data_IF_447423395417
#
_entry.id   IF_447423395417
#
_cell.length_a   1.000
_cell.length_b   1.000
_cell.length_c   1.000
_cell.angle_alpha   90.00
_cell.angle_beta   90.00
_cell.angle_gamma   90.00
#
_symmetry.space_group_name_H-M   'P 1'
#
loop_
_entity.id
_entity.type
_entity.pdbx_description
1 polymer ?
#
# COMPACT_ATOMS: atom_id res chain seq x y z
N UNK A 1 -25.14 17.90 18.01
CA UNK A 1 -23.86 17.59 18.34
C UNK A 1 -22.50 18.33 17.74
N UNK A 2 -21.76 19.01 18.45
CA UNK A 2 -20.84 19.75 17.66
C UNK A 2 -20.32 19.50 16.86
N UNK A 3 -20.70 20.14 15.97
CA UNK A 3 -19.85 20.25 14.32
C UNK A 3 -18.11 19.83 14.72
N UNK A 4 -18.13 20.34 15.37
CA UNK A 4 -16.41 20.64 15.58
C UNK A 4 -15.40 19.54 16.33
N UNK A 5 -16.03 18.81 17.43
CA UNK A 5 -15.84 17.84 17.71
C UNK A 5 -14.69 17.26 17.15
N UNK A 6 -15.17 16.88 16.03
CA UNK A 6 -14.29 15.68 15.74
C UNK A 6 -13.09 16.17 15.13
N UNK A 7 -12.44 17.51 15.25
CA UNK A 7 -11.35 17.74 14.95
C UNK A 7 -10.61 17.50 15.89
N UNK A 8 -8.78 17.50 15.17
CA UNK A 8 -8.01 17.51 16.57
C UNK A 8 -7.82 19.42 16.75
N UNK A 9 -7.02 19.27 17.68
CA UNK A 9 -6.23 20.90 17.87
C UNK A 9 -5.78 21.88 16.68
N UNK A 10 -5.15 20.79 16.17
CA UNK A 10 -4.37 21.28 15.10
C UNK A 10 -4.97 21.68 14.09
N UNK A 11 -5.85 20.88 13.49
CA UNK A 11 -6.82 21.12 12.38
C UNK A 11 -7.77 22.12 13.15
N UNK A 12 -8.20 22.37 14.36
CA UNK A 12 -9.12 23.61 14.53
C UNK A 12 -7.98 24.91 14.53
N UNK A 13 -7.10 24.82 14.77
CA UNK A 13 -5.68 25.76 14.81
C UNK A 13 -6.06 26.93 13.39
N UNK A 14 -5.90 25.72 12.51
CA UNK A 14 -5.69 26.20 10.81
C UNK A 14 -6.96 26.37 10.63
N UNK A 15 -8.38 25.93 11.04
CA UNK A 15 -9.23 26.38 10.61
C UNK A 15 -9.53 28.46 11.25
N UNK A 16 -9.40 27.97 12.12
CA UNK A 16 -9.14 29.56 13.13
C UNK A 16 -8.02 30.31 12.25
N UNK A 17 -7.22 30.02 11.97
CA UNK A 17 -5.83 30.70 11.05
C UNK A 17 -6.98 31.62 9.87
N UNK A 18 -7.45 30.45 9.04
CA UNK A 18 -7.88 30.80 7.81
C UNK A 18 -9.51 31.80 8.04
N UNK A 19 -9.51 31.86 9.46
CA UNK A 19 -10.90 32.71 9.35
C UNK A 19 -10.71 34.34 9.86
N UNK A 20 -8.79 34.11 10.52
CA UNK A 20 -8.54 35.07 10.79
C UNK A 20 -8.61 35.74 12.45
N UNK A 21 -9.04 34.29 13.30
CA UNK A 21 -9.42 34.19 14.95
C UNK A 21 -8.28 34.63 15.35
N UNK A 22 -7.63 35.39 16.28
CA UNK A 22 -6.47 35.70 16.93
C UNK A 22 -6.80 34.86 18.33
N UNK A 23 -5.83 34.04 19.03
CA UNK A 23 -5.85 32.99 20.22
C UNK A 23 -4.62 32.96 20.86
N UNK A 24 -4.79 32.75 22.08
CA UNK A 24 -2.95 32.57 22.85
C UNK A 24 -2.43 31.35 22.88
N UNK A 25 -1.33 31.47 22.72
CA UNK A 25 -0.52 30.02 22.93
C UNK A 25 -1.05 29.20 23.72
N UNK A 26 -0.95 28.00 23.59
CA UNK A 26 -0.94 27.35 24.69
C UNK A 26 -3.07 26.87 25.26
N UNK A 27 -3.77 27.30 24.07
CA UNK A 27 -5.18 27.48 23.80
C UNK A 27 -6.03 25.98 23.76
N UNK A 28 -7.03 25.91 24.62
CA UNK A 28 -7.60 24.61 25.29
C UNK A 28 -8.33 24.32 23.74
N UNK A 29 -8.42 23.24 23.37
CA UNK A 29 -9.52 22.58 22.29
C UNK A 29 -10.77 23.26 22.35
N UNK A 30 -11.26 22.96 23.45
CA UNK A 30 -12.57 23.46 23.68
C UNK A 30 -13.00 25.23 23.59
N UNK A 31 -12.10 26.01 24.12
CA UNK A 31 -11.69 27.48 23.89
C UNK A 31 -11.58 27.38 22.56
N UNK A 32 -10.83 27.12 21.65
CA UNK A 32 -10.60 27.56 20.51
C UNK A 32 -11.92 26.89 20.16
N UNK A 33 -12.89 26.09 20.01
CA UNK A 33 -13.84 25.60 19.03
C UNK A 33 -15.22 26.58 19.52
N UNK A 34 -15.01 27.47 20.66
CA UNK A 34 -16.30 28.29 21.03
C UNK A 34 -15.56 29.48 20.39
N UNK A 35 -14.64 30.07 20.31
CA UNK A 35 -13.66 31.19 19.17
C UNK A 35 -14.79 31.05 17.87
N UNK A 36 -14.37 29.65 17.62
CA UNK A 36 -14.48 29.31 16.25
C UNK A 36 -16.46 29.84 15.55
N UNK A 37 -17.30 28.74 16.82
CA UNK A 37 -18.42 28.49 16.64
C UNK A 37 -18.99 30.35 17.09
N UNK A 38 -18.62 31.17 17.80
CA UNK A 38 -19.07 32.24 17.98
C UNK A 38 -18.88 33.17 16.29
N UNK A 39 -17.28 33.19 16.17
CA UNK A 39 -17.23 33.82 15.35
C UNK A 39 -17.70 33.64 13.23
N UNK A 40 -18.95 32.15 13.66
CA UNK A 40 -19.71 31.44 12.84
C UNK A 40 -21.01 32.29 12.85
N UNK A 41 -21.52 32.50 14.40
CA UNK A 41 -23.01 32.85 14.86
C UNK A 41 -22.71 34.28 14.54
N UNK A 42 -21.79 35.09 15.00
CA UNK A 42 -21.79 36.85 14.04
C UNK A 42 -22.32 36.60 12.92
N UNK A 43 -22.23 35.73 11.68
CA UNK A 43 -22.38 35.84 10.17
C UNK A 43 -23.25 35.45 10.13
N UNK A 44 -24.02 36.30 9.44
CA UNK A 44 -25.61 35.46 9.29
C UNK A 44 -25.38 34.89 8.10
N UNK A 45 -26.19 33.91 7.69
CA UNK A 45 -26.28 33.38 6.83
C UNK A 45 -24.85 31.99 6.53
N UNK A 46 -24.35 31.99 7.49
CA UNK A 46 -23.23 31.27 7.02
C UNK A 46 -22.88 29.74 7.77
N UNK A 47 -22.63 28.79 7.90
CA UNK A 47 -22.19 27.87 8.73
C UNK A 47 -20.99 27.41 7.95
N UNK A 48 -20.44 26.41 9.03
CA UNK A 48 -19.07 25.60 8.69
C UNK A 48 -19.31 24.37 7.91
N UNK A 49 -19.27 23.56 7.14
CA UNK A 49 -19.36 22.41 6.41
C UNK A 49 -18.18 21.59 6.24
N UNK A 50 -18.40 20.58 6.47
CA UNK A 50 -17.26 19.23 5.76
C UNK A 50 -17.89 18.34 4.57
N UNK A 51 -17.64 17.96 3.69
CA UNK A 51 -17.87 16.29 3.11
C UNK A 51 -16.80 16.10 2.21
N UNK A 52 -17.06 14.56 1.12
CA UNK A 52 -16.12 13.93 0.28
C UNK A 52 -16.34 15.11 -0.68
N UNK A 53 -15.05 15.85 -1.85
CA UNK A 53 -15.73 16.43 -2.77
C UNK A 53 -15.92 15.08 -3.78
N UNK A 54 -16.68 15.12 -4.99
CA UNK A 54 -17.08 15.17 -5.86
C UNK A 54 -16.69 15.99 -7.64
N UNK A 55 -15.55 16.09 -8.11
CA UNK A 55 -15.49 16.89 -9.09
C UNK A 55 -16.56 16.44 -10.40
N UNK A 56 -16.96 17.11 -11.13
CA UNK A 56 -17.55 16.88 -12.08
C UNK A 56 -16.50 17.47 -13.59
N UNK A 57 -17.40 16.94 -15.01
CA UNK A 57 -16.19 16.77 -15.72
C UNK A 57 -16.42 17.81 -16.39
N UNK A 58 -16.96 18.95 -16.32
CA UNK A 58 -17.13 20.51 -16.31
C UNK A 58 -15.84 21.43 -15.41
N UNK A 59 -15.29 20.51 -14.04
CA UNK A 59 -14.18 20.73 -13.19
C UNK A 59 -15.01 21.73 -12.13
N UNK A 60 -16.27 21.98 -11.59
CA UNK A 60 -16.82 22.38 -10.43
C UNK A 60 -17.47 21.03 -9.91
N UNK A 61 -17.71 20.97 -8.77
CA UNK A 61 -17.72 19.75 -7.93
C UNK A 61 -19.20 19.98 -6.76
N UNK A 62 -19.57 19.23 -5.82
CA UNK A 62 -19.96 19.17 -5.07
C UNK A 62 -19.32 18.18 -3.63
N UNK A 63 -19.57 18.34 -2.59
CA UNK A 63 -19.32 17.98 -1.40
C UNK A 63 -20.55 17.25 -1.42
N UNK A 64 -20.02 15.86 -0.81
CA UNK A 64 -20.75 14.71 -0.86
C UNK A 64 -20.69 14.03 0.76
N UNK A 65 -22.27 13.69 1.41
CA UNK A 65 -21.90 13.10 3.02
C UNK A 65 -21.64 14.05 3.39
N UNK A 66 -22.41 14.99 3.84
CA UNK A 66 -21.90 17.13 4.11
C UNK A 66 -22.45 16.62 5.87
N UNK A 67 -21.69 17.40 6.46
CA UNK A 67 -22.31 17.34 8.08
C UNK A 67 -23.12 18.98 7.97
N UNK A 68 -23.93 19.00 6.66
CA UNK A 68 -25.33 20.13 6.83
C UNK A 68 -26.40 19.64 6.29
N UNK A 69 -26.25 18.06 5.67
CA UNK A 69 -27.38 17.09 5.04
C UNK A 69 -27.87 17.07 3.72
N UNK A 70 -26.93 18.56 3.13
CA UNK A 70 -27.50 18.59 1.52
C UNK A 70 -25.78 18.86 1.13
N UNK A 71 -25.88 18.70 -0.59
CA UNK A 71 -24.65 18.90 -1.15
C UNK A 71 -24.48 20.16 -1.23
N UNK A 72 -22.95 20.80 -1.26
CA UNK A 72 -22.14 22.03 -1.24
C UNK A 72 -21.56 21.63 -2.31
N UNK A 73 -22.12 22.93 -3.60
CA UNK A 73 -21.33 23.77 -4.35
C UNK A 73 -20.41 24.03 -4.37
N UNK A 74 -19.05 23.43 -5.26
CA UNK A 74 -17.65 23.79 -5.46
C UNK A 74 -17.01 24.55 -6.56
N UNK A 75 -16.61 25.60 -6.56
CA UNK A 75 -17.07 26.49 -8.06
C UNK A 75 -15.50 25.66 -8.51
N UNK A 76 -15.07 26.05 -9.99
CA UNK A 76 -14.27 24.97 -10.90
C UNK A 76 -13.05 26.04 -10.74
N UNK A 77 -12.80 27.49 -10.14
CA UNK A 77 -12.27 28.38 -9.55
C UNK A 77 -11.28 27.78 -8.34
N UNK A 78 -12.24 27.40 -6.92
CA UNK A 78 -11.84 26.94 -5.90
C UNK A 78 -10.97 25.43 -6.31
N UNK A 79 -11.55 24.62 -6.95
CA UNK A 79 -11.11 23.25 -7.24
C UNK A 79 -10.06 23.38 -7.94
N UNK A 80 -9.60 24.12 -9.00
CA UNK A 80 -8.35 24.45 -9.51
C UNK A 80 -7.35 25.12 -8.71
N UNK A 81 -7.46 26.10 -7.95
CA UNK A 81 -7.11 26.99 -7.05
C UNK A 81 -6.10 26.22 -5.73
N UNK A 82 -7.05 25.53 -4.89
CA UNK A 82 -6.79 24.64 -4.15
C UNK A 82 -6.03 22.81 -4.94
N UNK A 83 -6.17 22.76 -6.12
CA UNK A 83 -5.93 21.20 -6.78
C UNK A 83 -6.71 20.12 -5.90
N UNK A 84 -8.06 20.72 -5.83
CA UNK A 84 -8.94 19.79 -5.49
C UNK A 84 -9.47 18.98 -6.14
N UNK A 85 -9.48 17.41 -5.62
CA UNK A 85 -9.78 16.19 -6.41
C UNK A 85 -10.93 15.65 -5.80
N UNK A 86 -11.63 14.46 -6.41
CA UNK A 86 -12.45 13.65 -6.14
C UNK A 86 -12.41 12.54 -4.96
N UNK A 87 -12.71 12.74 -4.16
CA UNK A 87 -12.54 12.01 -2.66
C UNK A 87 -11.48 13.22 -1.34
N UNK A 88 -11.33 14.54 -1.99
CA UNK A 88 -10.57 15.08 -1.07
C UNK A 88 -12.15 15.36 0.03
N UNK A 89 -11.57 15.43 1.20
CA UNK A 89 -12.14 16.10 2.81
C UNK A 89 -12.13 17.16 2.69
N UNK A 90 -12.78 17.98 2.06
CA UNK A 90 -13.15 19.53 2.37
C UNK A 90 -13.48 19.83 3.40
N UNK A 91 -12.84 21.09 4.45
CA UNK A 91 -14.11 21.84 5.50
C UNK A 91 -13.80 23.13 5.31
N UNK A 92 -14.80 23.96 5.03
CA UNK A 92 -14.94 25.25 4.83
C UNK A 92 -16.24 26.04 5.25
N UNK A 93 -16.48 27.35 5.18
CA UNK A 93 -17.21 28.57 5.78
C UNK A 93 -18.27 28.06 4.23
N UNK A 94 -19.34 27.61 4.33
CA UNK A 94 -20.65 27.61 3.55
C UNK A 94 -21.12 28.85 3.76
N UNK A 95 -22.01 28.99 2.57
CA UNK A 95 -23.29 29.92 2.82
C UNK A 95 -24.44 29.07 2.34
N UNK A 96 -25.94 29.71 3.05
CA UNK A 96 -26.96 29.47 2.68
C UNK A 96 -27.08 29.10 1.40
N UNK A 97 -27.77 28.19 0.49
CA UNK A 97 -28.66 28.82 -0.90
C UNK A 97 -29.41 29.96 -1.22
N UNK A 98 -28.99 31.06 -1.97
CA UNK A 98 -29.88 31.94 -2.21
C UNK A 98 -30.94 31.98 -3.34
N UNK A 99 -32.12 32.55 -3.30
CA UNK A 99 -32.46 32.96 -4.82
C UNK A 99 -32.68 31.39 -5.38
N UNK A 100 -33.07 31.19 -6.47
CA UNK A 100 -33.56 29.71 -6.94
C UNK A 100 -32.14 28.43 -6.59
N UNK A 101 -31.06 29.15 -5.96
CA UNK A 101 -29.95 27.64 -5.69
C UNK A 101 -30.90 26.99 -4.53
N UNK A 102 -30.53 25.53 -4.89
CA UNK A 102 -31.07 24.24 -3.90
C UNK A 102 -30.46 23.77 -2.93
N UNK A 103 -28.82 23.85 -3.63
CA UNK A 103 -27.71 23.62 -2.60
C UNK A 103 -27.07 24.75 -1.97
N UNK A 104 -26.33 24.40 -0.72
CA UNK A 104 -25.16 24.89 0.15
C UNK A 104 -24.25 25.52 -1.04
N UNK A 105 -23.64 26.70 -0.85
CA UNK A 105 -22.57 26.68 -1.40
C UNK A 105 -20.98 27.18 -0.88
N UNK A 106 -20.00 26.73 -1.17
CA UNK A 106 -18.60 27.08 -0.22
C UNK A 106 -18.05 28.13 -0.43
N UNK A 107 -17.68 28.93 0.14
CA UNK A 107 -17.58 30.33 0.26
C UNK A 107 -15.83 30.27 0.21
N UNK A 108 -15.76 29.66 1.57
CA UNK A 108 -14.33 29.95 1.72
C UNK A 108 -13.73 28.47 2.18
N UNK A 109 -12.61 27.62 1.69
CA UNK A 109 -11.98 26.42 1.94
C UNK A 109 -11.36 26.75 2.96
N UNK A 110 -11.29 26.31 4.56
CA UNK A 110 -10.44 26.55 5.24
C UNK A 110 -9.17 25.22 5.72
N UNK A 111 -9.83 24.21 5.08
CA UNK A 111 -8.86 23.11 5.67
C UNK A 111 -8.76 21.94 4.16
N UNK A 112 -8.01 20.81 3.88
CA UNK A 112 -8.17 20.05 2.88
C UNK A 112 -7.61 18.61 3.46
N UNK A 113 -7.83 17.67 3.65
CA UNK A 113 -7.49 16.29 3.98
C UNK A 113 -6.85 16.09 5.17
N UNK A 114 -7.07 17.36 6.11
CA UNK A 114 -6.91 17.36 7.72
C UNK A 114 -5.12 18.06 7.10
N UNK A 115 -4.77 18.56 6.42
CA UNK A 115 -3.81 19.84 5.81
C UNK A 115 -4.01 21.04 5.60
N UNK A 116 -3.00 21.65 5.82
CA UNK A 116 -3.31 23.15 5.45
C UNK A 116 -3.55 23.48 4.38
N UNK A 117 -4.18 24.68 3.49
CA UNK A 117 -4.40 25.26 2.52
C UNK A 117 -3.14 25.41 1.64
N UNK A 118 -1.91 25.97 2.12
CA UNK A 118 -0.98 25.72 1.36
C UNK A 118 -0.33 24.06 1.20
N UNK A 119 -0.39 23.59 2.07
CA UNK A 119 0.04 21.95 1.80
C UNK A 119 -0.96 21.40 0.28
N UNK A 120 -2.01 21.88 0.16
CA UNK A 120 -2.86 21.38 -1.03
C UNK A 120 -2.23 22.33 -2.04
N UNK A 121 -2.14 23.24 -1.81
CA UNK A 121 -1.56 24.18 -3.05
C UNK A 121 -0.73 23.40 -3.77
N UNK A 122 0.22 23.40 -2.85
CA UNK A 122 1.35 22.55 -2.82
C UNK A 122 1.56 21.07 -3.61
N UNK A 123 0.90 20.70 -3.30
CA UNK A 123 0.48 18.98 -4.01
C UNK A 123 0.90 19.10 -5.15
N UNK A 124 2.14 17.89 -5.60
CA UNK A 124 2.67 17.76 -6.85
C UNK A 124 1.56 16.18 -7.04
N UNK A 125 1.22 16.11 -8.22
CA UNK A 125 0.68 15.02 -8.83
C UNK A 125 1.81 13.61 -8.75
N UNK A 126 1.03 12.23 -8.61
CA UNK A 126 1.63 11.32 -8.27
C UNK A 126 2.56 11.43 -9.39
N UNK A 127 2.22 11.28 -10.53
CA UNK A 127 2.91 11.12 -11.93
C UNK A 127 4.21 12.20 -12.29
N UNK A 128 4.26 12.98 -11.42
CA UNK A 128 5.15 14.15 -11.36
C UNK A 128 6.25 13.99 -10.17
N UNK A 129 5.57 13.40 -9.48
CA UNK A 129 6.87 13.01 -8.40
C UNK A 129 8.14 11.94 -8.83
N UNK A 130 9.24 12.20 -8.33
CA UNK A 130 10.32 11.76 -8.93
C UNK A 130 10.80 10.11 -7.78
N UNK A 131 10.67 9.29 -8.91
CA UNK A 131 10.95 8.20 -8.41
C UNK A 131 12.30 7.42 -8.19
N UNK A 132 12.30 7.41 -6.37
CA UNK A 132 13.56 6.25 -6.19
C UNK A 132 13.79 5.06 -5.68
N UNK A 133 14.93 4.38 -5.74
CA UNK A 133 15.35 3.51 -5.13
C UNK A 133 14.95 3.28 -3.52
N UNK A 134 14.12 2.47 -3.13
CA UNK A 134 13.89 1.91 -1.73
C UNK A 134 15.06 2.19 -1.06
N UNK A 135 15.05 3.20 0.05
CA UNK A 135 16.36 3.35 1.14
C UNK A 135 16.29 2.88 2.33
N UNK A 136 15.11 2.46 2.77
CA UNK A 136 14.28 2.03 4.25
C UNK A 136 13.94 0.53 4.03
N UNK A 137 14.41 -0.09 4.61
CA UNK A 137 13.46 -1.45 4.44
C UNK A 137 12.28 -1.40 5.72
N UNK A 138 11.32 -2.47 5.17
CA UNK A 138 10.32 -3.27 6.09
C UNK A 138 10.96 -3.61 6.94
N UNK A 139 11.09 -3.98 8.39
CA UNK A 139 11.26 -5.21 9.38
C UNK A 139 10.28 -5.72 9.44
N UNK A 140 10.22 -7.33 8.69
CA UNK A 140 9.17 -8.05 9.25
C UNK A 140 9.47 -9.04 10.07
N UNK A 141 10.76 -9.42 10.72
CA UNK A 141 11.08 -10.19 12.01
C UNK A 141 9.83 -9.55 12.98
N UNK A 142 9.33 -9.92 13.77
CA UNK A 142 8.56 -9.99 14.80
C UNK A 142 8.94 -10.78 16.17
N UNK A 143 8.68 -11.97 16.33
CA UNK A 143 9.07 -12.89 17.30
C UNK A 143 9.33 -13.77 16.60
N UNK A 144 10.38 -14.99 17.51
CA UNK A 144 10.89 -16.00 17.58
C UNK A 144 10.31 -16.96 16.69
N UNK A 145 8.79 -17.05 16.94
CA UNK A 145 7.81 -17.89 15.91
C UNK A 145 7.33 -17.73 14.52
N UNK A 146 7.80 -15.71 13.77
CA UNK A 146 7.58 -15.28 12.90
C UNK A 146 8.77 -16.06 12.06
N UNK A 147 9.12 -17.33 11.28
CA UNK A 147 9.91 -17.69 10.65
C UNK A 147 9.93 -17.19 9.35
N UNK A 148 8.49 -16.64 8.97
CA UNK A 148 8.68 -16.16 7.54
C UNK A 148 8.97 -14.64 6.99
N UNK A 149 8.54 -13.70 8.17
CA UNK A 149 9.75 -12.35 8.32
C UNK A 149 10.78 -12.44 8.39
N UNK A 150 11.27 -13.60 9.33
CA UNK A 150 12.75 -13.55 9.49
C UNK A 150 13.48 -14.00 7.90
N UNK A 151 12.80 -15.05 7.84
CA UNK A 151 13.96 -15.53 6.27
C UNK A 151 13.65 -14.36 5.43
N UNK A 152 12.16 -13.37 5.24
CA UNK A 152 12.47 -12.87 4.05
C UNK A 152 13.58 -11.75 4.32
N UNK A 153 13.59 -11.02 5.90
CA UNK A 153 14.42 -9.80 5.96
C UNK A 153 16.11 -10.46 5.78
N UNK A 154 16.14 -11.56 5.65
CA UNK A 154 17.54 -12.32 4.74
C UNK A 154 17.74 -12.15 3.98
N UNK A 155 16.55 -12.90 3.30
CA UNK A 155 16.57 -13.73 1.51
C UNK A 155 16.39 -12.40 0.33
N UNK A 156 15.23 -11.88 0.96
CA UNK A 156 14.62 -11.09 -0.30
C UNK A 156 13.93 -9.70 1.10
N UNK A 157 14.87 -8.85 1.66
CA UNK A 157 14.53 -7.77 1.51
C UNK A 157 13.40 -6.82 0.84
N UNK A 158 12.46 -6.49 2.08
CA UNK A 158 11.17 -5.46 0.90
C UNK A 158 11.62 -4.02 1.93
N UNK A 159 11.73 -3.09 0.57
CA UNK A 159 11.94 -2.02 0.87
C UNK A 159 10.50 -0.76 0.75
N UNK A 160 10.46 0.49 1.53
CA UNK A 160 9.49 1.56 0.96
C UNK A 160 9.58 2.13 -0.85
N UNK A 161 8.03 1.53 -1.09
CA UNK A 161 8.10 1.61 -2.47
C UNK A 161 8.49 0.18 -3.22
N UNK A 162 9.17 -0.29 -2.67
CA UNK A 162 9.35 -2.32 -3.54
C UNK A 162 7.80 -2.68 -4.35
N UNK A 163 8.86 -2.77 -5.81
CA UNK A 163 7.95 -4.27 -6.49
C UNK A 163 8.18 -5.38 -6.49
N UNK A 164 7.84 -6.02 -5.29
CA UNK A 164 7.45 -7.33 -4.98
C UNK A 164 6.91 -8.28 -5.59
N UNK A 165 7.03 -9.58 -6.14
CA UNK A 165 6.76 -10.81 -6.56
C UNK A 165 6.80 -11.77 -5.66
N UNK A 166 5.79 -12.47 -4.89
CA UNK A 166 5.58 -13.35 -4.55
C UNK A 166 5.12 -14.50 -5.62
N UNK A 167 5.98 -15.82 -5.99
CA UNK A 167 5.89 -16.36 -7.13
C UNK A 167 5.69 -17.91 -6.74
N UNK A 168 4.14 -18.24 -6.61
CA UNK A 168 4.26 -19.47 -5.78
C UNK A 168 3.31 -20.15 -6.88
N UNK A 169 3.67 -21.57 -6.58
CA UNK A 169 2.74 -22.15 -7.40
C UNK A 169 0.94 -22.98 -6.79
N UNK A 170 0.14 -23.53 -6.98
CA UNK A 170 -0.85 -23.56 -6.03
C UNK A 170 -0.33 -24.43 -4.97
N UNK A 171 -1.52 -24.11 -4.23
CA UNK A 171 -1.29 -25.11 -2.79
C UNK A 171 0.48 -24.62 -2.12
N UNK A 172 1.06 -23.71 -2.11
CA UNK A 172 2.27 -23.67 -2.03
C UNK A 172 2.69 -22.85 -0.71
N UNK A 173 1.81 -22.64 -0.08
CA UNK A 173 1.35 -21.26 1.27
C UNK A 173 0.98 -20.11 0.83
N UNK A 174 1.17 -19.40 -0.63
CA UNK A 174 0.97 -18.11 -0.67
C UNK A 174 0.29 -17.18 0.10
N UNK A 175 -1.10 -18.26 0.70
CA UNK A 175 -2.19 -17.13 1.79
C UNK A 175 -1.41 -16.68 2.99
N UNK A 176 -1.18 -17.70 3.72
CA UNK A 176 -0.15 -18.01 4.89
C UNK A 176 1.00 -16.85 4.66
N UNK A 177 1.69 -16.68 3.94
CA UNK A 177 2.59 -15.99 3.23
C UNK A 177 2.50 -14.50 3.57
N UNK A 178 1.23 -14.32 2.50
CA UNK A 178 0.62 -12.72 2.73
C UNK A 178 0.19 -12.14 3.87
N UNK A 179 -0.76 -13.47 4.80
CA UNK A 179 -0.91 -12.90 5.93
C UNK A 179 0.43 -13.06 7.25
N UNK A 180 0.80 -13.69 7.36
CA UNK A 180 2.24 -13.21 7.77
C UNK A 180 3.19 -12.09 7.67
N UNK A 181 3.25 -11.95 6.25
CA UNK A 181 3.76 -9.99 5.99
C UNK A 181 3.20 -9.01 6.43
N UNK A 182 1.67 -9.27 6.12
CA UNK A 182 0.91 -7.91 6.47
C UNK A 182 0.93 -7.68 8.07
N UNK A 183 0.83 -8.76 8.94
CA UNK A 183 0.81 -8.83 10.29
C UNK A 183 2.09 -8.65 10.66
N UNK A 184 3.10 -8.76 10.38
CA UNK A 184 4.79 -7.95 10.49
C UNK A 184 4.76 -6.76 10.18
N UNK A 185 4.33 -6.26 8.88
CA UNK A 185 4.45 -4.92 8.86
C UNK A 185 3.37 -3.96 9.91
N UNK A 186 2.21 -4.59 10.31
CA UNK A 186 1.25 -3.77 10.99
C UNK A 186 1.82 -3.14 12.48
N UNK A 187 2.71 -4.77 12.69
CA UNK A 187 3.41 -5.06 14.09
C UNK A 187 4.34 -3.61 14.23
N UNK A 188 5.63 -4.10 13.45
CA UNK A 188 7.24 -3.29 13.19
C UNK A 188 7.04 -1.69 12.45
N UNK A 189 5.63 -1.63 11.26
CA UNK A 189 6.21 -0.25 10.93
C UNK A 189 4.45 0.38 11.05
N UNK A 190 4.11 1.43 11.96
CA UNK A 190 2.88 1.29 12.39
C UNK A 190 2.77 2.95 11.76
N UNK A 191 3.71 3.64 11.31
CA UNK A 191 3.43 4.54 9.87
C UNK A 191 2.87 4.13 8.36
N UNK A 192 2.62 2.41 8.18
CA UNK A 192 2.39 2.69 7.05
C UNK A 192 1.20 1.86 6.90
N UNK A 193 0.34 1.99 6.14
CA UNK A 193 -1.13 1.75 6.05
C UNK A 193 -0.73 0.16 4.99
N UNK A 194 -1.28 -0.60 5.84
CA UNK A 194 -1.69 -2.31 5.04
C UNK A 194 -2.48 -2.28 4.24
N UNK A 195 -2.77 -2.40 2.79
CA UNK A 195 -3.85 -2.84 2.54
C UNK A 195 -3.64 -4.12 1.75
N UNK A 196 -5.35 -5.13 1.88
CA UNK A 196 -5.10 -6.35 0.81
C UNK A 196 -5.60 -6.24 0.05
N UNK A 197 -5.81 -6.38 -1.35
CA UNK A 197 -6.76 -6.26 -2.70
C UNK A 197 -6.78 -7.71 -2.77
N UNK A 198 -7.70 -8.50 -2.95
CA UNK A 198 -8.03 -10.06 -3.32
C UNK A 198 -9.04 -9.95 -4.56
N UNK A 199 -8.86 -10.57 -5.39
CA UNK A 199 -8.98 -10.41 -7.07
C UNK A 199 -9.17 -12.04 -7.02
N UNK A 200 -10.34 -12.22 -7.62
CA UNK A 200 -11.11 -13.37 -8.04
C UNK A 200 -10.25 -14.78 -6.54
N UNK A 201 -10.84 -14.27 -5.65
CA UNK A 201 -10.40 -15.31 -4.88
C UNK A 201 -11.99 -15.73 -4.17
N UNK A 202 -11.47 -16.77 -3.44
CA UNK A 202 -12.78 -17.77 -2.51
C UNK A 202 -13.55 -16.92 -1.73
N UNK A 203 -14.22 -16.86 -0.84
CA UNK A 203 -15.30 -16.02 -0.25
C UNK A 203 -14.66 -16.29 1.17
N UNK A 204 -14.64 -17.64 1.32
CA UNK A 204 -14.04 -18.17 2.66
C UNK A 204 -12.70 -17.82 2.67
N UNK A 205 -11.92 -17.63 1.72
CA UNK A 205 -10.26 -17.19 1.79
C UNK A 205 -10.40 -15.71 2.34
N UNK A 206 -11.34 -15.35 1.44
CA UNK A 206 -11.26 -13.73 2.17
C UNK A 206 -11.86 -13.33 3.70
N UNK A 207 -12.46 -14.09 3.86
CA UNK A 207 -13.14 -14.55 5.13
C UNK A 207 -11.91 -14.46 6.57
N UNK A 208 -11.22 -15.69 6.04
CA UNK A 208 -10.39 -15.96 6.82
C UNK A 208 -8.86 -14.75 6.51
N UNK A 209 -8.92 -13.98 5.54
CA UNK A 209 -8.34 -12.39 5.81
C UNK A 209 -8.38 -11.20 6.93
N UNK A 210 -9.52 -11.37 6.48
CA UNK A 210 -10.14 -10.24 7.46
C UNK A 210 -10.38 -10.70 8.77
N UNK A 211 -10.21 -12.19 9.02
CA UNK A 211 -10.19 -12.17 10.46
C UNK A 211 -8.78 -12.56 10.87
N UNK A 212 -7.80 -12.93 10.23
CA UNK A 212 -6.68 -13.41 10.86
C UNK A 212 -5.62 -12.24 10.65
N UNK A 213 -5.58 -10.95 9.24
CA UNK A 213 -5.53 -9.95 9.72
C UNK A 213 -6.07 -8.29 9.92
N UNK A 214 -5.67 -8.67 11.52
CA UNK A 214 -5.99 -7.05 11.93
C UNK A 214 -5.24 -5.76 12.06
N UNK A 215 -6.13 -4.87 11.69
CA UNK A 215 -5.61 -3.50 11.61
C UNK A 215 -5.04 -3.26 9.92
N UNK A 216 -5.08 -4.44 8.71
CA UNK A 216 -5.01 -4.23 7.11
C UNK A 216 -6.37 -3.80 6.57
N UNK A 217 -6.28 -3.01 5.98
CA UNK A 217 -7.89 -2.67 4.94
C UNK A 217 -7.64 -3.54 4.04
N UNK A 218 -8.78 -4.64 4.17
CA UNK A 218 -9.36 -5.54 3.24
C UNK A 218 -10.10 -5.24 2.00
N UNK A 219 -9.67 -5.28 1.04
CA UNK A 219 -10.57 -4.76 -0.02
C UNK A 219 -10.41 -6.27 -0.85
N UNK A 220 -11.85 -7.13 -1.25
CA UNK A 220 -11.85 -7.45 -1.98
C UNK A 220 -13.09 -7.77 -2.91
N UNK A 221 -12.80 -8.80 -4.24
CA UNK A 221 -13.82 -8.95 -5.22
C UNK A 221 -14.01 -10.71 -5.81
N UNK A 222 -14.46 -10.95 -4.90
CA UNK A 222 -14.75 -12.79 -5.22
C UNK A 222 -14.92 -13.28 -6.79
N UNK A 223 -14.33 -14.12 -6.68
CA UNK A 223 -14.70 -14.87 -8.05
C UNK A 223 -15.97 -15.15 -8.53
N UNK A 224 -17.14 -15.03 -8.00
CA UNK A 224 -18.51 -14.70 -8.58
C UNK A 224 -19.02 -13.42 -9.20
N UNK A 225 -18.07 -12.47 -8.72
CA UNK A 225 -18.28 -11.01 -9.63
C UNK A 225 -18.03 -11.20 -10.93
N UNK A 226 -18.65 -10.11 -11.76
CA UNK A 226 -18.15 -10.03 -13.31
C UNK A 226 -16.40 -9.45 -13.39
N UNK A 227 -15.47 -9.60 -14.35
CA UNK A 227 -14.51 -9.29 -14.35
C UNK A 227 -14.37 -7.93 -14.62
N UNK A 228 -15.17 -7.50 -14.81
CA UNK A 228 -15.03 -5.49 -14.56
C UNK A 228 -15.33 -4.89 -13.45
N UNK A 229 -16.18 -5.33 -12.55
CA UNK A 229 -15.63 -5.15 -11.19
C UNK A 229 -14.13 -5.38 -10.79
N UNK A 230 -13.93 -6.52 -10.80
CA UNK A 230 -12.40 -6.68 -10.58
C UNK A 230 -11.31 -5.73 -10.68
N UNK A 231 -11.15 -4.99 -12.54
CA UNK A 231 -10.64 -4.22 -12.62
C UNK A 231 -10.99 -2.42 -12.05
N UNK A 232 -12.41 -2.16 -12.02
CA UNK A 232 -12.79 -1.41 -11.07
C UNK A 232 -12.43 -1.05 -9.87
N UNK A 233 -12.53 -2.33 -8.83
CA UNK A 233 -11.86 -1.80 -8.03
C UNK A 233 -11.09 -2.17 -7.56
N UNK A 234 -9.55 -2.71 -8.69
CA UNK A 234 -8.42 -2.70 -8.40
C UNK A 234 -7.84 -1.01 -9.10
N UNK A 235 -8.07 -0.23 -9.87
CA UNK A 235 -8.28 0.96 -10.02
C UNK A 235 -8.59 2.15 -9.41
N UNK A 236 -9.62 1.88 -8.47
CA UNK A 236 -10.14 2.47 -7.34
C UNK A 236 -9.18 2.85 -6.24
N UNK A 237 -8.68 1.49 -6.39
CA UNK A 237 -7.69 1.44 -5.07
C UNK A 237 -6.88 1.79 -5.21
N UNK A 238 -5.53 1.81 -6.26
CA UNK A 238 -4.98 2.23 -6.86
C UNK A 238 -4.65 4.09 -7.05
N UNK A 239 -5.96 4.41 -7.15
CA UNK A 239 -5.80 5.40 -7.01
C UNK A 239 -6.05 6.55 -6.18
N UNK A 240 -6.38 5.90 -5.12
CA UNK A 240 -6.70 5.84 -3.74
C UNK A 240 -5.26 6.24 -2.64
N UNK A 241 -4.41 4.70 -3.47
CA UNK A 241 -3.22 4.98 -2.90
C UNK A 241 -2.00 6.00 -3.41
N UNK A 242 -2.08 6.15 -4.66
CA UNK A 242 -1.37 7.36 -5.31
C UNK A 242 -1.63 8.61 -4.27
N UNK A 243 -3.21 8.71 -4.08
CA UNK A 243 -3.17 10.32 -3.59
C UNK A 243 -3.01 10.14 -2.07
N UNK A 244 -2.35 9.49 -1.18
CA UNK A 244 -2.14 9.32 -0.22
C UNK A 244 -0.57 9.42 0.34
N UNK A 245 -0.02 8.79 -0.82
CA UNK A 245 1.47 8.94 -1.22
C UNK A 245 1.78 10.13 -1.89
N UNK A 246 0.69 10.88 -2.68
CA UNK A 246 1.01 12.74 -2.94
C UNK A 246 1.16 13.42 -1.34
N UNK A 247 0.43 13.29 -0.27
CA UNK A 247 0.40 13.34 1.14
C UNK A 247 1.74 12.66 1.80
N UNK A 248 2.86 12.65 1.52
CA UNK A 248 3.89 11.95 2.15
C UNK A 248 3.36 10.74 2.78
N UNK A 249 2.08 9.82 2.66
CA UNK A 249 2.39 8.32 3.37
C UNK A 249 2.92 7.87 3.09
N UNK A 250 3.01 6.07 3.88
CA UNK A 250 3.68 4.64 3.26
C UNK A 250 2.38 4.09 2.80
N UNK A 251 2.25 3.94 1.64
CA UNK A 251 1.07 2.88 1.83
C UNK A 251 1.64 1.17 1.09
N UNK A 252 1.49 -0.01 1.80
CA UNK A 252 1.77 -1.03 1.41
C UNK A 252 0.36 -1.86 0.90
N UNK A 253 0.11 -2.23 -0.49
CA UNK A 253 -0.95 -3.27 -1.02
C UNK A 253 -0.32 -4.77 -1.10
N UNK A 254 -0.88 -5.34 -0.27
CA UNK A 254 -0.66 -6.94 -0.70
C UNK A 254 -1.59 -7.36 -1.56
N UNK A 255 -1.52 -7.56 -2.93
CA UNK A 255 -2.47 -8.06 -3.65
C UNK A 255 -2.48 -9.53 -4.49
N UNK A 256 -3.50 -10.11 -4.24
CA UNK A 256 -3.82 -11.72 -4.29
C UNK A 256 -4.75 -11.95 -5.66
N UNK A 257 -4.70 -12.35 -6.71
CA UNK A 257 -3.31 -12.24 -8.03
C UNK A 257 -3.02 -11.46 -8.90
N UNK A 258 -1.91 -10.70 -9.16
CA UNK A 258 -1.45 -10.02 -10.29
C UNK A 258 -2.19 -11.17 -11.63
N UNK A 259 -2.12 -12.54 -11.35
CA UNK A 259 -2.09 -13.37 -12.64
C UNK A 259 -3.67 -13.26 -12.95
N UNK A 260 -4.43 -13.24 -11.92
CA UNK A 260 -5.98 -12.90 -11.84
C UNK A 260 -6.35 -12.12 -12.30
N UNK A 261 -5.89 -10.70 -12.04
CA UNK A 261 -6.18 -9.54 -12.47
C UNK A 261 -5.35 -9.40 -14.04
N UNK A 262 -4.66 -9.88 -14.49
CA UNK A 262 -4.10 -9.86 -15.41
C UNK A 262 -5.23 -10.87 -16.69
N UNK A 263 -6.04 -11.96 -16.28
CA UNK A 263 -6.51 -12.74 -16.89
C UNK A 263 -8.10 -11.82 -16.97
N UNK A 264 -8.33 -11.01 -16.43
CA UNK A 264 -9.58 -10.27 -15.63
C UNK A 264 -9.77 -9.51 -16.59
N UNK A 265 -8.74 -8.38 -16.90
CA UNK A 265 -8.46 -7.75 -18.41
C UNK A 265 -8.10 -8.20 -19.70
N UNK A 266 -7.56 -9.69 -19.63
CA UNK A 266 -7.78 -9.96 -20.97
C UNK A 266 -9.11 -10.54 -21.47
N UNK A 267 -10.37 -10.67 -20.38
CA UNK A 267 -11.14 -10.99 -20.81
C UNK A 267 -12.21 -9.84 -21.02
N UNK A 268 -11.62 -8.35 -20.61
CA UNK A 268 -12.72 -7.46 -21.01
C UNK A 268 -12.08 -6.89 -22.15
N UNK A 269 -11.18 -6.20 -22.26
CA UNK A 269 -10.50 -5.16 -22.91
C UNK A 269 -11.06 -6.20 -24.70
N UNK A 270 -11.43 -5.05 -25.77
CA UNK A 270 -11.38 -5.52 -26.91
C UNK A 270 -9.85 -6.26 -27.51
N UNK A 271 -10.76 -7.26 -28.08
CA UNK A 271 -9.54 -7.53 -29.17
C UNK A 271 -8.42 -6.38 -29.83
N UNK A 272 -7.56 -6.71 -29.85
CA UNK A 272 -6.63 -6.11 -31.10
C UNK A 272 -6.60 -6.40 -32.24
N UNK A 273 -7.12 -8.01 -32.04
CA UNK A 273 -6.59 -8.88 -33.17
C UNK A 273 -5.32 -9.07 -33.19
N UNK A 274 -4.29 -9.28 -32.35
CA UNK A 274 -3.02 -9.81 -31.91
C UNK A 274 -2.59 -10.47 -31.11
N UNK A 275 -3.22 -11.83 -30.71
CA UNK A 275 -2.51 -12.93 -29.65
C UNK A 275 -1.25 -12.93 -30.15
N UNK A 276 -0.68 -12.89 -28.58
CA UNK A 276 0.93 -13.33 -28.40
C UNK A 276 0.45 -15.10 -28.43
N UNK A 277 1.71 -15.68 -27.46
CA UNK A 277 1.20 -17.30 -27.43
C UNK A 277 0.62 -17.42 -26.01
N UNK A 278 -0.05 -18.11 -25.69
CA UNK A 278 -0.80 -18.35 -24.63
C UNK A 278 -2.17 -17.85 -24.69
N UNK A 279 -2.42 -16.89 -25.90
CA UNK A 279 -3.83 -16.66 -25.83
C UNK A 279 -4.34 -14.60 -25.38
N UNK A 280 -3.12 -14.85 -25.33
CA UNK A 280 -3.06 -13.25 -24.50
C UNK A 280 -2.95 -12.00 -25.31
N UNK A 281 -4.11 -10.95 -25.38
CA UNK A 281 -3.86 -9.60 -25.89
C UNK A 281 -2.62 -8.72 -25.03
N UNK A 282 -1.45 -8.40 -26.13
CA UNK A 282 -0.52 -7.70 -25.80
C UNK A 282 -1.68 -6.27 -24.88
N UNK A 283 -1.83 -5.67 -25.62
CA UNK A 283 -2.83 -4.57 -24.51
C UNK A 283 -3.12 -4.62 -23.19
N UNK A 284 -4.16 -6.04 -23.24
CA UNK A 284 -4.36 -6.67 -21.73
C UNK A 284 -3.27 -6.53 -20.59
N UNK A 285 -1.82 -6.66 -21.17
CA UNK A 285 -0.89 -6.54 -20.34
C UNK A 285 -0.82 -5.43 -19.84
N UNK A 286 -1.06 -4.38 -20.65
CA UNK A 286 -0.49 -3.03 -19.85
C UNK A 286 -1.00 -2.28 -18.93
N UNK A 287 -2.85 -2.53 -18.94
CA UNK A 287 -3.60 -2.09 -17.43
C UNK A 287 -2.38 -2.76 -15.80
N UNK A 288 -2.32 -4.27 -16.38
CA UNK A 288 -1.85 -5.02 -14.64
C UNK A 288 0.12 -4.77 -14.93
N UNK A 289 0.71 -4.25 -15.43
CA UNK A 289 1.77 -3.93 -15.49
C UNK A 289 2.33 -2.42 -14.92
N UNK A 290 1.24 -1.74 -15.71
CA UNK A 290 0.60 -0.57 -15.01
C UNK A 290 0.71 -0.26 -13.77
N UNK A 291 -0.08 -1.12 -13.41
CA UNK A 291 -0.06 -1.18 -11.69
C UNK A 291 0.67 -1.68 -11.12
N UNK A 292 0.96 -2.68 -11.51
CA UNK A 292 2.59 -2.81 -10.86
C UNK A 292 3.47 -2.43 -10.12
N UNK A 293 3.49 -1.60 -11.69
CA UNK A 293 4.90 -0.84 -12.46
C UNK A 293 4.31 0.64 -11.50
N UNK A 294 3.49 1.06 -10.61
CA UNK A 294 3.16 2.74 -10.36
C UNK A 294 3.89 2.32 -8.87
N UNK A 295 4.28 1.15 -8.70
CA UNK A 295 4.85 0.93 -7.24
C UNK A 295 5.96 1.73 -7.16
N UNK A 296 6.77 2.61 -6.49
CA UNK A 296 8.15 3.06 -5.84
C UNK A 296 8.23 3.82 -4.94
N UNK A 297 9.64 4.01 -4.39
CA UNK A 297 10.04 5.15 -3.27
C UNK A 297 9.78 6.58 -4.12
N UNK A 298 9.52 7.20 -3.39
CA UNK A 298 9.20 8.99 -3.63
C UNK A 298 10.04 9.97 -3.28
N UNK A 299 11.37 10.53 -3.69
CA UNK A 299 12.15 11.39 -2.68
C UNK A 299 11.78 12.65 -2.36
N UNK A 300 11.96 12.66 -0.98
CA UNK A 300 11.09 13.70 -0.34
C UNK A 300 9.63 13.53 0.33
N UNK A 301 9.27 12.41 -0.29
CA UNK A 301 7.71 11.72 0.31
C UNK A 301 7.08 10.55 0.96
N UNK A 302 6.40 10.04 0.28
CA UNK A 302 5.91 9.03 1.28
C UNK A 302 6.19 7.94 -0.02
N UNK A 303 5.34 6.54 0.21
CA UNK A 303 5.95 5.80 -0.71
C UNK A 303 4.66 4.71 -1.12
N UNK A 304 4.84 3.80 -2.49
CA UNK A 304 3.75 2.92 -2.39
C UNK A 304 4.77 1.73 -3.33
N UNK A 305 4.74 0.51 -1.95
CA UNK A 305 4.78 -1.00 -1.94
C UNK A 305 3.54 -1.46 -2.56
N UNK A 306 3.85 -2.58 -3.84
CA UNK A 306 3.16 -3.47 -4.27
C UNK A 306 3.90 -4.94 -4.25
N UNK A 307 2.83 -5.76 -3.38
CA UNK A 307 3.76 -7.05 -3.22
C UNK A 307 2.73 -7.69 -3.72
N UNK A 308 2.86 -8.53 -4.67
CA UNK A 308 1.90 -9.13 -5.34
C UNK A 308 1.97 -10.89 -6.13
N UNK A 309 1.43 -11.69 -5.77
CA UNK A 309 0.92 -12.84 -5.61
C UNK A 309 1.31 -13.30 -7.23
N UNK A 310 2.03 -14.27 -7.85
CA UNK A 310 1.88 -14.53 -9.29
C UNK A 310 2.46 -16.05 -9.66
N UNK A 311 1.23 -16.82 -10.04
CA UNK A 311 1.04 -18.11 -10.13
C UNK A 311 2.11 -18.62 -11.38
N UNK A 312 2.68 -20.14 -11.02
CA UNK A 312 3.46 -20.82 -11.93
C UNK A 312 3.31 -22.04 -11.45
N UNK A 313 3.80 -22.96 -12.50
CA UNK A 313 3.16 -24.18 -12.65
C UNK A 313 1.82 -24.48 -12.61
N UNK A 314 1.21 -23.76 -13.26
CA UNK A 314 0.07 -23.80 -13.41
C UNK A 314 -0.63 -25.32 -14.28
N UNK A 315 0.43 -25.44 -15.21
CA UNK A 315 -0.05 -26.15 -16.83
C UNK A 315 -0.71 -25.16 -17.67
N UNK A 316 -1.01 -23.86 -17.07
CA UNK A 316 -1.66 -22.93 -18.33
C UNK A 316 -0.32 -22.26 -18.95
N UNK A 317 -0.01 -22.33 -20.13
CA UNK A 317 1.12 -21.54 -20.84
C UNK A 317 0.55 -19.76 -20.62
N UNK A 318 -0.35 -19.28 -20.85
CA UNK A 318 -1.02 -18.09 -20.46
C UNK A 318 -0.78 -17.35 -18.78
N UNK A 319 -0.07 -18.71 -17.94
CA UNK A 319 0.39 -17.97 -16.64
C UNK A 319 1.85 -18.02 -16.92
N UNK A 320 2.12 -18.84 -17.62
CA UNK A 320 3.76 -18.64 -17.89
C UNK A 320 4.35 -17.43 -18.40
N UNK A 321 3.73 -17.03 -19.53
CA UNK A 321 4.17 -15.64 -20.47
C UNK A 321 3.73 -14.52 -19.14
N UNK A 322 2.01 -14.76 -18.63
CA UNK A 322 1.89 -13.34 -17.26
C UNK A 322 3.33 -12.78 -16.61
N UNK A 323 3.74 -14.19 -16.06
CA UNK A 323 4.75 -13.91 -14.92
C UNK A 323 6.16 -13.57 -15.65
N UNK A 324 6.26 -13.69 -17.02
CA UNK A 324 7.56 -13.28 -17.35
C UNK A 324 7.67 -12.07 -17.70
N UNK A 325 6.63 -11.52 -17.75
CA UNK A 325 6.22 -10.16 -18.35
C UNK A 325 6.39 -9.40 -16.65
N UNK A 326 5.68 -9.89 -15.70
CA UNK A 326 5.49 -9.35 -14.40
C UNK A 326 7.52 -9.13 -14.09
N UNK A 327 8.04 -10.27 -13.88
CA UNK A 327 9.29 -10.29 -13.28
C UNK A 327 10.09 -9.65 -14.02
N UNK A 328 10.25 -8.98 -15.34
CA UNK A 328 10.92 -8.02 -15.71
C UNK A 328 10.77 -6.49 -15.72
N UNK A 329 9.22 -6.67 -14.48
CA UNK A 329 8.92 -5.03 -14.08
C UNK A 329 9.33 -4.78 -12.50
N UNK A 330 9.28 -6.24 -11.93
CA UNK A 330 9.39 -6.58 -10.19
C UNK A 330 10.93 -6.16 -10.17
N UNK A 331 11.46 -5.67 -8.89
CA UNK A 331 12.80 -5.75 -7.99
C UNK A 331 12.81 -6.57 -6.97
N UNK A 332 11.94 -7.30 -6.69
CA UNK A 332 12.00 -8.31 -5.54
C UNK A 332 11.04 -9.78 -5.23
N UNK A 333 12.23 -10.70 -5.54
CA UNK A 333 11.54 -11.73 -6.07
C UNK A 333 11.80 -12.86 -4.68
N UNK A 334 10.41 -13.27 -4.45
CA UNK A 334 10.21 -14.28 -3.28
C UNK A 334 9.31 -15.61 -4.22
N UNK A 335 10.41 -16.73 -3.89
CA UNK A 335 10.03 -17.92 -5.14
C UNK A 335 9.46 -19.08 -3.97
N UNK A 336 8.07 -19.13 -3.94
CA UNK A 336 7.59 -20.27 -3.40
C UNK A 336 7.77 -22.23 -3.77
N UNK A 337 8.18 -23.13 -3.39
CA UNK A 337 8.18 -24.41 -4.17
C UNK A 337 7.61 -25.34 -3.61
N UNK A 338 6.90 -26.05 -4.71
CA UNK A 338 6.04 -27.14 -4.67
C UNK A 338 6.61 -28.01 -3.77
N UNK A 339 7.70 -28.42 -3.73
CA UNK A 339 8.68 -30.24 -3.40
C UNK A 339 8.56 -29.22 -1.99
N UNK A 340 8.81 -28.26 -1.13
CA UNK A 340 8.90 -28.02 0.12
C UNK A 340 8.14 -28.24 0.93
N UNK A 341 6.73 -27.31 0.28
CA UNK A 341 5.33 -28.03 0.56
C UNK A 341 4.84 -28.81 0.36
N UNK A 342 5.23 -30.10 -0.16
CA UNK A 342 4.90 -31.54 -0.19
C UNK A 342 5.70 -32.12 0.89
N UNK A 343 7.00 -31.49 0.96
CA UNK A 343 7.68 -32.25 2.17
C UNK A 343 7.04 -31.70 3.78
N UNK A 344 5.67 -30.79 3.58
CA UNK A 344 5.42 -29.88 4.88
C UNK A 344 6.88 -28.85 5.66
N UNK A 345 7.38 -28.24 4.43
CA UNK A 345 8.79 -28.03 5.21
C UNK A 345 7.58 -26.56 4.60
N UNK A 346 7.66 -25.79 6.04
CA UNK A 346 7.27 -24.25 6.14
C UNK A 346 7.94 -23.21 6.79
N UNK A 347 8.33 -22.12 6.35
CA UNK A 347 7.40 -21.18 5.12
C UNK A 347 8.61 -22.37 3.76
N UNK A 348 7.45 -22.37 2.74
CA UNK A 348 7.86 -22.80 1.29
C UNK A 348 8.98 -22.22 0.40
N UNK A 349 9.99 -21.03 0.97
CA UNK A 349 10.76 -20.62 0.35
C UNK A 349 11.49 -21.00 0.12
N UNK A 350 12.01 -20.95 -1.17
CA UNK A 350 13.44 -21.25 -2.06
C UNK A 350 14.08 -20.16 -1.76
N UNK A 351 15.20 -19.90 -0.74
CA UNK A 351 16.22 -19.15 -0.40
C UNK A 351 17.33 -18.95 -1.39
N UNK A 352 17.75 -19.76 -2.30
CA UNK A 352 18.51 -19.26 -3.57
C UNK A 352 17.69 -19.44 -4.86
N UNK A 353 16.82 -19.18 -4.73
CA UNK A 353 15.77 -18.35 -6.07
C UNK A 353 15.62 -16.80 -5.66
N UNK A 354 15.27 -16.12 -4.54
CA UNK A 354 14.49 -15.74 -3.93
C UNK A 354 15.52 -14.27 -4.29
N UNK A 355 15.38 -13.34 -3.69
CA UNK A 355 16.66 -11.97 -3.56
C UNK A 355 15.65 -10.66 -4.04
N UNK A 356 16.46 -9.69 -3.83
CA UNK A 356 16.09 -8.43 -3.82
C UNK A 356 17.42 -7.26 -4.80
N UNK A 357 16.84 -6.56 -5.84
CA UNK A 357 17.41 -5.98 -6.83
C UNK A 357 17.96 -4.80 -5.69
N UNK A 358 19.31 -4.70 -5.89
CA UNK A 358 20.21 -2.99 -5.44
C UNK A 358 19.78 -3.31 -3.49
N UNK A 359 19.82 -4.76 -2.77
CA UNK A 359 19.54 -4.94 -1.34
C UNK A 359 20.69 -4.00 -0.51
N UNK A 360 21.93 -3.43 -1.20
CA UNK A 360 22.93 -2.87 -0.67
C UNK A 360 22.43 -1.56 -0.26
N UNK A 361 21.11 -0.84 -0.69
CA UNK A 361 20.99 0.44 -0.01
C UNK A 361 19.84 0.27 0.61
N UNK A 362 19.58 -1.29 1.32
CA UNK A 362 18.56 -1.61 2.51
C UNK A 362 18.99 -2.20 3.55
N UNK A 363 20.07 -3.12 3.45
CA UNK A 363 20.87 -3.81 4.39
C UNK A 363 22.58 -3.36 4.90
N UNK A 364 22.58 -2.93 5.89
CA UNK A 364 24.08 -2.64 6.09
C UNK A 364 25.35 -3.03 6.12
N UNK A 365 26.16 -3.03 5.23
CA UNK A 365 27.15 -3.59 4.65
C UNK A 365 27.81 -4.72 5.55
N UNK A 366 27.91 -4.58 6.64
CA UNK A 366 28.70 -6.01 7.51
C UNK A 366 27.66 -6.95 7.92
N UNK A 367 25.84 -6.68 7.88
CA UNK A 367 25.11 -7.60 7.88
C UNK A 367 25.06 -8.37 6.63
N UNK A 368 25.12 -7.54 5.59
CA UNK A 368 25.24 -8.36 4.02
C UNK A 368 25.90 -9.07 3.69
N UNK A 369 27.31 -9.06 3.88
CA UNK A 369 28.57 -9.87 4.31
C UNK A 369 28.12 -11.24 4.61
N UNK A 370 27.81 -11.33 5.75
CA UNK A 370 27.08 -12.17 6.63
C UNK A 370 25.94 -12.71 5.85
N UNK A 371 25.18 -12.52 5.46
CA UNK A 371 23.68 -12.68 4.56
C UNK A 371 24.08 -13.69 3.77
N UNK A 372 25.22 -13.12 2.80
CA UNK A 372 25.78 -13.28 1.97
C UNK A 372 26.74 -14.40 1.80
N UNK A 373 27.62 -14.57 3.25
CA UNK A 373 27.90 -15.92 3.35
C UNK A 373 27.16 -17.35 3.68
N UNK A 374 26.48 -16.74 4.57
CA UNK A 374 25.05 -17.79 5.01
C UNK A 374 24.69 -18.24 3.49
N UNK A 375 23.97 -17.48 2.61
CA UNK A 375 23.65 -18.14 1.73
C UNK A 375 24.60 -18.68 0.66
N UNK A 376 25.80 -18.51 0.57
CA UNK A 376 26.90 -19.64 0.03
C UNK A 376 26.81 -20.67 0.49
N UNK A 377 27.32 -20.75 1.86
CA UNK A 377 26.91 -21.94 2.59
C UNK A 377 25.99 -22.90 2.15
N UNK A 378 24.41 -22.64 2.33
CA UNK A 378 23.75 -22.79 2.19
C UNK A 378 22.91 -23.13 0.58
N UNK A 379 24.17 -23.00 -0.15
CA UNK A 379 23.79 -23.10 -2.02
C UNK A 379 24.89 -24.65 -1.83
N UNK A 380 25.37 -24.98 -0.98
CA UNK A 380 25.91 -26.47 -1.25
C UNK A 380 25.23 -27.36 -0.68
N UNK A 381 23.95 -27.41 -0.28
CA UNK A 381 23.05 -28.19 -0.23
C UNK A 381 21.50 -28.02 -1.30
N UNK A 382 20.84 -29.31 -1.14
CA UNK A 382 19.37 -29.45 -1.63
C UNK A 382 18.62 -28.76 -1.42
N UNK A 383 17.37 -28.26 -2.21
CA UNK A 383 16.63 -27.00 -1.50
C UNK A 383 16.05 -27.11 -0.16
N UNK A 384 15.91 -28.40 0.13
CA UNK A 384 14.94 -29.15 0.92
C UNK A 384 15.88 -29.18 2.54
N UNK A 385 16.91 -29.67 2.42
CA UNK A 385 17.85 -29.68 3.17
C UNK A 385 18.46 -28.44 3.77
N UNK A 386 18.45 -27.29 2.55
CA UNK A 386 18.73 -26.01 3.00
C UNK A 386 18.01 -25.06 3.40
N UNK A 387 16.67 -25.36 2.98
CA UNK A 387 15.64 -24.56 3.89
C UNK A 387 15.18 -25.02 5.25
N UNK A 388 15.59 -26.47 5.82
CA UNK A 388 15.33 -26.42 6.99
C UNK A 388 16.48 -26.23 7.44
N UNK A 389 17.79 -26.25 7.66
CA UNK A 389 19.02 -25.82 8.29
C UNK A 389 18.59 -24.13 8.47
N UNK A 390 17.90 -23.73 7.65
CA UNK A 390 17.65 -22.49 7.81
C UNK A 390 16.90 -22.08 8.97
N UNK A 391 15.50 -22.62 9.00
CA UNK A 391 14.41 -23.02 9.87
C UNK A 391 14.73 -23.11 10.88
N UNK A 392 15.65 -24.31 11.28
CA UNK A 392 16.19 -25.20 12.44
C UNK A 392 17.08 -24.05 13.26
N UNK A 393 18.00 -23.13 12.28
CA UNK A 393 18.72 -22.13 12.76
C UNK A 393 18.01 -20.74 12.93
N UNK A 394 16.89 -20.26 12.63
CA UNK A 394 15.78 -19.24 13.04
C UNK A 394 14.89 -19.98 14.13
N UNK A 395 14.89 -20.93 14.56
CA UNK A 395 14.28 -21.37 15.46
C UNK A 395 14.80 -21.58 16.69
N UNK A 396 16.57 -21.92 16.62
CA UNK A 396 16.78 -21.39 17.79
C UNK A 396 17.96 -20.56 18.42
N UNK A 397 17.63 -19.85 17.59
CA UNK A 397 17.82 -18.00 17.49
C UNK A 397 16.64 -16.95 17.89
N UNK A 398 17.07 -16.43 19.29
CA UNK A 398 16.09 -15.06 19.33
C UNK A 398 15.90 -14.48 18.65
N UNK A 399 16.27 -13.85 17.42
CA UNK A 399 16.67 -12.44 16.67
C UNK A 399 17.78 -13.00 14.97
N UNK A 400 17.25 -12.25 14.00
CA UNK A 400 17.86 -12.61 12.82
C UNK A 400 19.92 -11.71 13.23
N UNK A 401 19.24 -10.86 13.96
CA UNK A 401 21.11 -10.13 14.28
C UNK A 401 21.56 -11.35 15.25
N UNK A 402 20.90 -12.04 16.02
CA UNK A 402 21.93 -13.24 16.45
C UNK A 402 22.01 -14.30 16.20
N UNK A 403 21.46 -14.99 15.08
CA UNK A 403 21.65 -15.39 14.16
C UNK A 403 22.48 -15.31 13.34
N UNK A 404 23.18 -14.10 12.53
CA UNK A 404 24.19 -13.60 11.88
C UNK A 404 25.54 -13.62 13.05
N UNK A 405 25.38 -13.27 14.45
CA UNK A 405 26.00 -13.43 14.85
C UNK A 405 26.99 -14.84 15.35
N UNK A 406 25.59 -16.04 15.10
CA UNK A 406 25.86 -17.30 15.37
C UNK A 406 26.55 -18.01 14.34
N UNK A 407 26.23 -17.43 13.16
CA UNK A 407 27.32 -17.65 11.45
C UNK A 407 28.37 -17.47 11.68
N UNK A 408 28.92 -16.27 11.90
CA UNK A 408 30.47 -15.59 12.12
C UNK A 408 31.35 -16.49 12.86
N UNK A 409 30.49 -16.30 14.33
CA UNK A 409 31.24 -17.55 15.16
C UNK A 409 31.82 -18.92 14.66
N UNK A 410 30.69 -19.40 13.68
CA UNK A 410 30.73 -20.59 13.10
C UNK A 410 32.26 -20.42 12.18
N UNK A 411 31.96 -19.92 11.33
CA UNK A 411 33.16 -19.57 10.31
C UNK A 411 34.68 -19.25 10.72
N UNK A 412 34.68 -18.10 11.79
CA UNK A 412 36.08 -18.09 12.72
C UNK A 412 36.63 -19.41 13.34
N UNK A 413 35.43 -20.28 14.13
CA UNK A 413 35.76 -21.35 14.53
C UNK A 413 36.91 -22.86 13.36
N UNK A 414 35.80 -22.51 12.12
CA UNK A 414 36.32 -23.52 11.42
C UNK A 414 37.65 -23.05 10.38
N UNK A 415 37.69 -21.79 10.09
CA UNK A 415 39.57 -21.05 9.92
C UNK A 415 40.61 -21.36 10.72
N UNK A 416 40.27 -21.23 11.94
CA UNK A 416 41.26 -21.33 13.22
C UNK A 416 41.54 -22.79 13.29
N UNK A 417 40.73 -23.58 12.66
CA UNK A 417 41.52 -25.35 12.62
C UNK A 417 41.88 -25.86 11.47
N UNK A 418 41.95 -24.75 9.94
CA UNK A 418 42.84 -25.02 8.83
C UNK A 418 44.33 -24.23 9.24
#
# INVERSE_FOLDING_TARGET
MDKLDRFLLKELQEIAKQLGIEYKNGIKKSELKELIEKDIEEKEGLDIAWGSLEVLPDGYGFLRNTSVEKDVYVSASQVRKFKLRTEDIVVGEVREPSGDEKNYALRRVLLVNSGTLEAAESRVPFEDLVPAYPTERFILETDRKNVSGRIIDLVAPIGKGQRALIIAPPKAGKTMLISSIANSMIEQNKETEVWILLIDERPEEVTDIKESVIGAQVFASTFDEDPRNHIKVTEMILERAKRKVENGENIVILMDSLTRLARAYNIVIPSSGKLISGGIDPTALYYPKNFFGTARNIRGGGSLTIIATVLVDTGSKMDDIIYEEFKSTGNCDIHLDRNLAELRIFPAIDIQRSGTRKEELLIPKNELESIWSIRRYLAQYDRATASRKLIDTILNTESNKKLLEFYEKGEKRTKNEI
#
